data_IF_358004931622
#
_entry.id   IF_358004931622
#
_cell.length_a   1.000
_cell.length_b   1.000
_cell.length_c   1.000
_cell.angle_alpha   90.00
_cell.angle_beta   90.00
_cell.angle_gamma   90.00
#
_symmetry.space_group_name_H-M   'P 1'
#
loop_
_entity.id
_entity.type
_entity.pdbx_description
1 polymer ?
#
# COMPACT_ATOMS: atom_id res chain seq x y z
N UNK A 1 -10.10 13.50 -5.90
CA UNK A 1 -9.72 13.00 -4.45
C UNK A 1 -8.46 12.34 -4.55
N UNK A 2 -7.38 12.85 -3.69
CA UNK A 2 -6.60 12.30 -3.62
C UNK A 2 -6.53 10.83 -2.59
N UNK A 3 -6.19 9.08 -3.13
CA UNK A 3 -6.60 7.65 -2.16
C UNK A 3 -4.81 7.16 -2.43
N UNK A 4 -4.91 6.63 -1.30
CA UNK A 4 -3.62 5.72 -1.46
C UNK A 4 -4.55 4.00 -1.31
N UNK A 5 -4.23 3.55 -2.73
CA UNK A 5 -4.50 2.50 -3.30
C UNK A 5 -3.26 1.23 -3.73
N UNK A 6 -3.96 0.33 -3.56
CA UNK A 6 -3.24 -0.96 -4.67
C UNK A 6 -3.62 -0.71 -6.02
N UNK A 7 -2.47 -0.43 -6.43
CA UNK A 7 -1.92 -0.62 -8.21
C UNK A 7 -1.59 -2.17 -8.34
N UNK A 8 -2.21 -2.54 -8.94
CA UNK A 8 -1.58 -4.20 -9.46
C UNK A 8 -0.84 -4.11 -10.70
N UNK A 9 0.38 -4.94 -10.67
CA UNK A 9 1.50 -4.75 -11.63
C UNK A 9 1.47 -6.83 -11.41
N UNK A 10 2.44 -6.86 -11.97
CA UNK A 10 2.94 -8.45 -12.38
C UNK A 10 1.90 -8.80 -13.25
N UNK A 11 2.04 -10.34 -13.45
CA UNK A 11 1.50 -11.42 -14.63
C UNK A 11 0.40 -12.20 -14.43
N UNK A 12 -0.24 -12.76 -14.69
CA UNK A 12 -0.99 -13.72 -14.73
C UNK A 12 -0.79 -14.84 -13.92
N UNK A 13 -1.32 -15.11 -12.57
CA UNK A 13 -0.98 -16.02 -11.61
C UNK A 13 0.02 -15.69 -10.99
N UNK A 14 0.50 -14.22 -10.90
CA UNK A 14 1.83 -14.12 -9.87
C UNK A 14 1.69 -12.66 -9.61
N UNK A 15 0.21 -11.88 -9.09
CA UNK A 15 0.05 -10.44 -9.01
C UNK A 15 1.25 -10.12 -7.95
N UNK A 16 1.62 -8.73 -8.52
CA UNK A 16 2.45 -7.70 -7.75
C UNK A 16 1.59 -6.31 -7.26
N UNK A 17 1.88 -5.99 -6.20
CA UNK A 17 0.90 -4.66 -6.03
C UNK A 17 1.98 -3.58 -5.09
N UNK A 18 1.93 -2.44 -5.59
CA UNK A 18 2.05 -1.02 -5.20
C UNK A 18 1.08 -0.26 -4.22
N UNK A 19 1.46 -0.16 -3.11
CA UNK A 19 1.18 1.15 -2.64
C UNK A 19 1.60 2.14 -2.79
N UNK A 20 0.51 3.11 -3.62
CA UNK A 20 0.52 4.11 -4.28
C UNK A 20 -0.31 5.32 -4.10
N UNK A 21 -0.18 6.70 -4.18
CA UNK A 21 -1.11 7.24 -3.84
C UNK A 21 -1.28 8.26 -5.36
N UNK A 22 -2.81 8.09 -5.38
CA UNK A 22 -3.30 8.84 -6.41
C UNK A 22 -4.71 9.75 -6.67
N UNK A 23 -4.88 10.42 -7.68
CA UNK A 23 -6.52 10.54 -7.49
C UNK A 23 -6.84 9.53 -7.97
N UNK A 24 -8.50 9.23 -7.52
CA UNK A 24 -9.49 8.56 -7.47
C UNK A 24 -9.75 8.18 -9.02
N UNK A 25 -9.95 9.96 -9.67
CA UNK A 25 -10.31 10.11 -11.20
C UNK A 25 -9.17 9.35 -12.09
N UNK A 26 -8.01 8.88 -11.63
CA UNK A 26 -7.46 8.35 -12.51
C UNK A 26 -7.69 6.54 -12.40
N UNK A 27 -7.31 6.01 -13.17
CA UNK A 27 -7.44 4.51 -13.87
C UNK A 27 -6.71 3.85 -12.49
N UNK A 28 -7.03 2.56 -12.48
CA UNK A 28 -6.18 1.68 -11.27
C UNK A 28 -4.07 1.52 -11.74
N UNK A 29 -4.00 1.51 -13.09
CA UNK A 29 -3.09 1.08 -13.62
C UNK A 29 -2.34 2.48 -14.11
N UNK A 30 -2.88 3.59 -13.96
CA UNK A 30 -2.54 5.13 -14.37
C UNK A 30 -1.36 5.97 -13.97
N UNK A 31 -1.89 6.78 -13.83
CA UNK A 31 -0.51 8.18 -13.59
C UNK A 31 -0.77 7.49 -12.04
N UNK A 32 -0.04 8.19 -11.08
CA UNK A 32 0.44 7.88 -9.91
C UNK A 32 1.34 9.48 -9.27
N UNK A 33 1.05 9.91 -7.93
CA UNK A 33 1.59 10.75 -7.18
C UNK A 33 3.14 11.00 -6.68
N UNK A 34 2.50 9.50 -6.27
CA UNK A 34 3.86 8.76 -5.44
C UNK A 34 3.70 7.43 -4.85
N UNK A 35 4.38 6.87 -5.08
CA UNK A 35 4.92 5.44 -4.84
C UNK A 35 5.05 5.20 -3.43
N UNK A 36 4.56 4.53 -2.22
CA UNK A 36 4.86 4.34 -1.08
C UNK A 36 5.53 3.65 0.11
N UNK A 37 5.42 1.86 -1.49
CA UNK A 37 5.62 0.75 -0.83
C UNK A 37 5.33 -0.04 -1.75
N UNK A 38 5.27 -1.68 -1.34
CA UNK A 38 5.09 -2.61 -2.86
C UNK A 38 4.37 -3.70 -1.50
N UNK A 39 3.66 -4.21 -2.19
CA UNK A 39 3.32 -5.62 -1.53
C UNK A 39 3.07 -6.72 -2.41
N UNK A 40 3.99 -7.94 -2.09
CA UNK A 40 3.55 -9.47 -2.50
C UNK A 40 3.38 -10.18 -2.35
N UNK A 41 1.99 -10.91 -2.08
CA UNK A 41 1.43 -11.96 -1.83
C UNK A 41 1.76 -13.40 -2.29
N UNK A 42 2.97 -13.59 -3.09
CA UNK A 42 3.43 -14.69 -3.82
C UNK A 42 4.56 -15.61 -3.13
N UNK A 43 4.59 -14.13 -2.03
CA UNK A 43 6.07 -15.67 -1.20
C UNK A 43 5.65 -15.58 -0.04
N UNK A 44 5.82 -16.76 0.75
CA UNK A 44 5.85 -16.84 2.09
C UNK A 44 6.91 -16.98 3.01
N UNK A 45 6.94 -15.45 4.23
CA UNK A 45 6.10 -14.83 4.08
C UNK A 45 5.55 -13.63 3.35
N UNK A 46 4.37 -12.91 3.18
CA UNK A 46 4.14 -12.18 2.30
C UNK A 46 5.01 -10.98 2.44
N UNK A 47 5.82 -10.60 1.51
CA UNK A 47 6.86 -9.58 1.12
C UNK A 47 5.87 -8.02 1.23
N UNK A 48 6.10 -6.93 1.86
CA UNK A 48 5.67 -5.94 2.48
C UNK A 48 6.79 -4.90 3.03
N UNK A 49 6.61 -4.15 2.32
CA UNK A 49 7.55 -2.39 2.41
C UNK A 49 6.78 -1.51 2.00
N UNK A 50 6.59 -0.63 3.17
CA UNK A 50 6.16 0.80 3.63
C UNK A 50 6.73 1.68 3.93
N UNK A 51 6.80 2.85 3.87
CA UNK A 51 7.03 4.20 3.99
C UNK A 51 6.29 4.61 4.65
N UNK A 52 6.65 4.41 6.20
CA UNK A 52 5.33 4.86 7.30
C UNK A 52 5.53 6.38 7.20
N UNK A 53 6.71 7.11 7.34
CA UNK A 53 6.65 8.47 7.36
C UNK A 53 5.94 9.17 6.04
N UNK A 54 6.15 8.49 5.05
CA UNK A 54 5.29 9.40 4.19
C UNK A 54 3.86 8.77 3.73
N UNK A 55 3.52 7.72 4.24
CA UNK A 55 2.00 7.60 4.41
C UNK A 55 1.70 7.95 5.46
N UNK A 56 1.75 8.41 6.78
CA UNK A 56 1.50 9.89 7.79
C UNK A 56 0.98 10.66 7.34
N UNK A 57 2.44 11.46 6.72
CA UNK A 57 1.71 12.63 5.81
C UNK A 57 0.62 13.53 4.73
N UNK A 58 0.59 12.10 3.69
CA UNK A 58 -0.82 11.99 3.03
C UNK A 58 -1.78 12.09 3.58
N UNK A 59 -1.65 10.80 4.86
CA UNK A 59 -3.31 10.38 5.63
C UNK A 59 -3.21 12.21 5.98
N UNK A 60 -2.46 12.99 6.67
CA UNK A 60 -2.51 14.64 7.84
C UNK A 60 -3.02 15.56 6.53
N UNK A 61 -2.45 15.31 5.02
CA UNK A 61 -2.63 16.06 4.22
C UNK A 61 -4.32 15.60 3.62
N UNK A 62 -5.46 14.74 4.09
CA UNK A 62 -6.24 14.14 3.66
C UNK A 62 -6.47 13.29 3.02
N UNK A 63 -5.24 12.44 2.48
CA UNK A 63 -5.30 11.63 1.65
C UNK A 63 -6.33 10.42 2.04
N UNK A 64 -7.71 9.23 1.61
CA UNK A 64 -8.12 8.70 1.77
C UNK A 64 -7.31 7.41 1.55
N UNK A 65 -7.60 6.29 2.37
CA UNK A 65 -7.22 5.34 2.35
C UNK A 65 -8.30 3.66 2.24
N UNK A 66 -7.58 3.21 0.94
CA UNK A 66 -8.64 2.24 0.74
C UNK A 66 -8.55 0.75 1.40
N UNK A 67 -9.88 -0.11 2.07
CA UNK A 67 -10.00 -0.51 2.99
C UNK A 67 -8.64 -1.86 3.26
N UNK A 68 -8.56 -2.44 1.72
CA UNK A 68 -7.03 -3.47 1.26
C UNK A 68 -6.13 -2.86 2.31
N UNK A 69 -5.65 -1.62 1.70
CA UNK A 69 -4.44 -0.72 2.11
C UNK A 69 -4.64 -0.62 3.55
N UNK A 70 -5.76 -0.41 4.40
CA UNK A 70 -5.87 -0.41 5.88
C UNK A 70 -5.58 -1.36 6.67
N UNK A 71 -5.85 -3.06 6.07
CA UNK A 71 -5.44 -4.26 6.30
C UNK A 71 -3.47 -4.36 6.26
N UNK A 72 -3.56 -4.14 5.29
CA UNK A 72 -1.83 -3.87 5.14
C UNK A 72 -0.90 -3.16 6.27
N UNK A 73 -1.45 -2.46 6.26
CA UNK A 73 -0.71 -1.55 7.62
C UNK A 73 -1.09 -1.50 8.79
N UNK A 74 -2.62 -2.31 9.87
CA UNK A 74 -2.55 -3.30 10.68
C UNK A 74 -1.94 -4.28 10.83
N UNK A 75 -1.68 -5.16 9.88
CA UNK A 75 -0.83 -6.16 9.55
C UNK A 75 0.65 -6.03 9.62
N UNK A 76 1.52 -5.05 9.35
CA UNK A 76 2.49 -4.45 9.95
C UNK A 76 2.85 -4.12 11.09
N UNK A 77 1.71 -3.65 12.02
CA UNK A 77 1.75 -2.80 13.18
C UNK A 77 1.82 -4.09 14.34
N UNK A 78 0.69 -5.03 14.09
CA UNK A 78 0.60 -6.14 14.17
C UNK A 78 1.83 -7.06 14.57
N UNK A 79 2.78 -7.36 13.62
CA UNK A 79 3.92 -7.93 13.40
C UNK A 79 5.01 -7.14 14.09
N UNK A 80 4.85 -6.31 14.07
CA UNK A 80 5.66 -4.99 15.01
C UNK A 80 6.07 -5.16 16.60
N UNK A 81 4.63 -5.33 16.93
CA UNK A 81 4.42 -5.64 18.61
C UNK A 81 4.93 -6.74 18.92
N UNK A 82 4.87 -7.98 18.34
CA UNK A 82 5.37 -9.53 18.39
C UNK A 82 6.50 -9.21 18.57
N UNK A 83 7.08 -8.99 18.06
CA UNK A 83 9.02 -9.08 18.25
C UNK A 83 9.32 -7.95 19.14
N UNK A 84 8.51 -7.47 20.18
CA UNK A 84 9.27 -6.26 21.36
C UNK A 84 9.20 -7.45 22.38
N UNK A 85 8.39 -8.64 22.69
CA UNK A 85 8.46 -9.64 24.03
C UNK A 85 9.43 -10.03 23.95
#
# INVERSE_FOLDING_TARGET
>A
MVIIRLQRRGTKKTPDHRIVVADKAHSQAGRVLETLGYYNPAYEPPKLTLNESRLTYWVSTGAQISPAVTSLVKRIKKTAATTRA
#
